data_IF_870571419940
#
_entry.id   IF_870571419940
#
_cell.length_a   1.000
_cell.length_b   1.000
_cell.length_c   1.000
_cell.angle_alpha   90.00
_cell.angle_beta   90.00
_cell.angle_gamma   90.00
#
_symmetry.space_group_name_H-M   'P 1'
#
loop_
_entity.id
_entity.type
_entity.pdbx_description
1 polymer ?
#
# COMPACT_ATOMS: atom_id res chain seq x y z
N UNK A 1 -13.30 34.30 -18.59
CA UNK A 1 -12.56 33.96 -16.84
C UNK A 1 -13.26 33.00 -16.40
N UNK A 2 -13.50 32.13 -16.83
CA UNK A 2 -14.22 31.00 -15.82
C UNK A 2 -13.48 30.72 -14.74
N UNK A 3 -13.71 30.82 -13.54
CA UNK A 3 -13.24 31.21 -12.16
C UNK A 3 -13.72 28.71 -12.07
N UNK A 4 -11.92 28.36 -12.01
CA UNK A 4 -12.45 26.80 -11.42
C UNK A 4 -12.71 26.80 -10.03
N UNK A 5 -13.88 26.09 -9.77
CA UNK A 5 -14.30 25.59 -8.53
C UNK A 5 -13.11 24.70 -7.98
N UNK A 6 -12.91 25.16 -6.69
CA UNK A 6 -11.62 24.22 -5.67
C UNK A 6 -12.70 22.81 -5.74
N UNK A 7 -11.38 21.73 -6.61
CA UNK A 7 -11.84 20.76 -6.31
C UNK A 7 -11.69 19.56 -4.81
N UNK A 8 -12.59 19.76 -3.77
CA UNK A 8 -12.71 19.43 -2.75
C UNK A 8 -12.85 17.49 -2.66
N UNK A 9 -11.55 17.31 -3.44
CA UNK A 9 -11.55 15.01 -3.48
C UNK A 9 -10.69 14.87 -2.96
N UNK A 10 -10.55 14.88 -1.15
CA UNK A 10 -9.89 14.60 -0.37
C UNK A 10 -10.03 12.93 0.13
N UNK A 11 -9.34 12.04 -1.32
CA UNK A 11 -9.30 10.93 -1.11
C UNK A 11 -7.58 10.62 -0.80
N UNK A 12 -7.28 9.66 0.07
CA UNK A 12 -6.17 9.41 0.53
C UNK A 12 -5.62 8.24 -0.13
N UNK A 13 -5.75 8.38 -1.21
CA UNK A 13 -4.98 7.45 -2.45
C UNK A 13 -4.53 8.26 -3.78
N UNK A 14 -3.63 7.88 -4.73
CA UNK A 14 -3.28 8.42 -6.27
C UNK A 14 -2.66 7.15 -7.08
N UNK A 15 -3.79 7.02 -7.84
CA UNK A 15 -3.53 5.66 -8.73
C UNK A 15 -3.53 6.36 -10.51
N UNK A 16 -3.45 5.52 -11.26
CA UNK A 16 -3.53 6.08 -12.66
C UNK A 16 -5.05 6.15 -13.46
N UNK A 17 -6.31 5.38 -12.57
CA UNK A 17 -7.26 5.07 -13.00
C UNK A 17 -8.36 4.20 -12.50
N UNK A 18 -8.97 5.10 -11.63
CA UNK A 18 -9.57 4.75 -10.29
C UNK A 18 -10.92 3.28 -11.28
N UNK A 19 -11.21 3.81 -12.54
CA UNK A 19 -12.38 3.18 -13.23
C UNK A 19 -11.90 1.59 -13.43
N UNK A 20 -10.78 1.13 -13.33
CA UNK A 20 -10.18 -0.04 -13.50
C UNK A 20 -10.32 -0.77 -12.18
N UNK A 21 -11.07 -0.26 -11.41
CA UNK A 21 -11.20 -1.24 -10.00
C UNK A 21 -11.73 -2.53 -10.28
N UNK A 22 -12.87 -2.67 -10.90
CA UNK A 22 -13.69 -3.43 -10.95
C UNK A 22 -12.92 -4.98 -11.90
N UNK A 23 -12.41 -4.47 -12.80
CA UNK A 23 -11.44 -5.23 -13.77
C UNK A 23 -10.14 -5.83 -12.68
N UNK A 24 -9.59 -4.65 -11.89
CA UNK A 24 -8.73 -5.44 -10.92
C UNK A 24 -9.25 -6.63 -9.72
N UNK A 25 -10.49 -6.16 -9.53
CA UNK A 25 -11.03 -7.28 -8.34
C UNK A 25 -11.00 -8.56 -9.11
N UNK A 26 -11.65 -8.26 -10.53
CA UNK A 26 -11.99 -9.89 -10.84
C UNK A 26 -10.52 -10.55 -11.05
N UNK A 27 -9.52 -9.54 -11.17
CA UNK A 27 -8.14 -10.70 -11.00
C UNK A 27 -7.82 -10.71 -9.73
N UNK A 28 -7.85 -10.36 -8.69
CA UNK A 28 -7.89 -10.49 -7.03
C UNK A 28 -8.63 -11.72 -6.93
N UNK A 29 -9.59 -11.71 -7.50
CA UNK A 29 -10.73 -12.88 -7.15
C UNK A 29 -10.18 -14.43 -7.62
N UNK A 30 -9.42 -14.21 -9.44
CA UNK A 30 -8.57 -15.35 -9.76
C UNK A 30 -7.09 -15.35 -8.69
N UNK A 31 -6.59 -14.27 -8.75
CA UNK A 31 -5.53 -14.92 -7.86
C UNK A 31 -5.62 -15.64 -6.34
N UNK A 32 -6.70 -15.05 -5.85
CA UNK A 32 -6.86 -15.94 -4.88
C UNK A 32 -6.73 -17.62 -4.91
N UNK A 33 -7.03 -17.93 -5.80
CA UNK A 33 -7.48 -19.29 -6.51
C UNK A 33 -6.16 -20.30 -6.55
N UNK A 34 -5.01 -19.46 -6.71
CA UNK A 34 -3.51 -19.76 -7.00
C UNK A 34 -3.22 -19.52 -6.15
N UNK A 35 -3.41 -18.62 -4.93
CA UNK A 35 -2.29 -18.51 -3.97
C UNK A 35 -3.05 -19.23 -2.53
N UNK A 36 -3.19 -20.77 -2.80
CA UNK A 36 -4.06 -21.12 -1.78
C UNK A 36 -3.18 -21.13 0.04
N UNK A 37 -1.61 -20.93 -0.06
CA UNK A 37 -0.89 -21.17 1.19
C UNK A 37 -1.44 -19.61 1.85
N UNK A 38 -1.62 -18.84 1.11
CA UNK A 38 -1.94 -17.25 1.37
C UNK A 38 -2.97 -17.47 2.05
N UNK A 39 -4.09 -17.94 0.96
CA UNK A 39 -5.91 -18.11 1.63
C UNK A 39 -5.92 -19.04 2.81
N UNK A 40 -5.19 -19.80 3.22
CA UNK A 40 -5.17 -20.79 4.20
C UNK A 40 -4.60 -20.10 5.46
N UNK A 41 -3.33 -18.96 5.41
CA UNK A 41 -2.99 -18.13 6.74
C UNK A 41 -4.08 -17.28 6.80
N UNK A 42 -4.86 -16.75 5.42
CA UNK A 42 -5.60 -15.68 5.96
C UNK A 42 -6.82 -16.72 6.40
N UNK A 43 -7.36 -17.62 6.22
CA UNK A 43 -8.65 -18.40 7.54
C UNK A 43 -8.29 -18.86 8.31
N UNK A 44 -6.85 -19.49 8.84
CA UNK A 44 -6.96 -19.70 9.76
C UNK A 44 -6.62 -18.58 10.94
N UNK A 45 -5.77 -17.31 10.61
CA UNK A 45 -5.99 -16.26 11.94
C UNK A 45 -6.93 -15.60 11.67
N UNK A 46 -8.00 -15.20 10.80
CA UNK A 46 -9.13 -14.36 11.09
C UNK A 46 -10.12 -14.27 11.98
N UNK A 47 -9.73 -15.68 13.33
CA UNK A 47 -10.66 -15.79 14.55
C UNK A 47 -9.84 -14.37 15.20
N UNK A 48 -8.26 -15.02 15.41
CA UNK A 48 -7.31 -14.52 16.59
C UNK A 48 -7.20 -12.87 16.07
N UNK A 49 -7.25 -12.26 14.81
CA UNK A 49 -6.79 -10.87 14.56
C UNK A 49 -5.31 -10.74 15.23
N UNK A 50 -4.42 -11.25 14.30
CA UNK A 50 -3.11 -11.17 15.48
C UNK A 50 -2.02 -10.10 14.98
N UNK A 51 -2.69 -9.43 13.76
CA UNK A 51 -2.16 -8.08 13.47
C UNK A 51 -3.37 -6.88 13.63
N UNK A 52 -4.17 -7.14 14.36
CA UNK A 52 -4.74 -6.08 14.81
C UNK A 52 -4.31 -4.95 16.07
N UNK A 53 -4.04 -3.59 15.19
CA UNK A 53 -3.26 -2.58 15.86
C UNK A 53 -1.92 -2.37 15.08
N UNK A 54 -2.05 -3.57 14.36
CA UNK A 54 -0.35 -3.15 13.43
C UNK A 54 -0.44 -2.02 12.59
N UNK A 55 0.05 -1.17 12.40
CA UNK A 55 0.25 0.09 11.44
C UNK A 55 1.62 0.05 10.15
N UNK A 56 0.83 -0.78 8.92
CA UNK A 56 2.22 -1.08 8.09
C UNK A 56 2.06 -0.28 7.31
N UNK A 57 3.89 0.40 7.04
CA UNK A 57 4.32 0.90 5.91
C UNK A 57 4.47 -0.33 4.51
N UNK A 58 4.08 -0.44 3.80
CA UNK A 58 4.26 -1.17 2.61
C UNK A 58 5.10 -0.72 1.47
N UNK A 59 6.12 -1.16 1.11
CA UNK A 59 6.83 -1.07 -0.19
C UNK A 59 7.55 -2.48 -1.08
N UNK A 60 6.25 -2.32 -1.90
CA UNK A 60 6.78 -3.78 -3.21
C UNK A 60 5.67 -3.66 -4.21
N UNK A 61 6.19 -4.55 -5.01
CA UNK A 61 5.97 -4.19 -6.68
C UNK A 61 4.25 -3.72 -6.11
N UNK A 62 3.56 -3.11 -7.19
CA UNK A 62 1.96 -3.03 -6.79
C UNK A 62 1.15 -3.43 -7.63
N UNK A 63 1.16 -5.06 -7.76
CA UNK A 63 0.72 -6.33 -8.16
C UNK A 63 -0.55 -6.64 -8.01
N UNK A 64 -1.77 -7.50 -8.82
CA UNK A 64 -2.50 -8.45 -8.51
C UNK A 64 -2.29 -9.12 -7.13
N UNK A 65 -0.88 -10.14 -6.74
CA UNK A 65 -0.33 -10.94 -6.11
C UNK A 65 -0.35 -9.77 -4.29
N UNK A 66 0.07 -9.04 -4.92
CA UNK A 66 0.45 -7.94 -3.87
C UNK A 66 -0.95 -7.11 -3.14
N UNK A 67 -1.95 -7.09 -4.10
CA UNK A 67 -3.50 -7.41 -4.05
C UNK A 67 -4.14 -7.75 -2.74
N UNK A 68 -3.49 -9.08 -3.32
CA UNK A 68 -4.17 -10.26 -2.19
C UNK A 68 -2.90 -10.54 -0.89
N UNK A 69 -1.86 -10.13 -1.02
CA UNK A 69 -1.27 -9.89 0.27
C UNK A 69 -1.98 -8.73 1.11
N UNK A 70 -2.30 -7.43 0.79
CA UNK A 70 -2.79 -6.29 1.35
C UNK A 70 -3.62 -6.65 2.22
N UNK A 71 -4.94 -7.44 1.27
CA UNK A 71 -6.01 -7.40 1.92
C UNK A 71 -5.82 -9.12 2.52
N UNK A 72 -4.94 -9.77 2.71
CA UNK A 72 -4.96 -10.99 3.73
C UNK A 72 -4.30 -9.88 5.11
N UNK A 73 -3.18 -8.76 4.86
CA UNK A 73 -2.82 -8.11 6.21
C UNK A 73 -4.21 -7.87 6.88
N UNK A 74 -5.00 -6.65 6.15
CA UNK A 74 -5.79 -6.11 6.36
C UNK A 74 -6.88 -7.11 7.13
N UNK A 75 -7.86 -8.17 6.73
CA UNK A 75 -8.21 -9.37 6.76
C UNK A 75 -7.89 -9.74 8.48
N UNK A 76 -6.47 -9.64 8.43
CA UNK A 76 -5.99 -10.44 10.08
C UNK A 76 -5.92 -9.00 10.83
N UNK A 77 -6.25 -7.60 10.66
CA UNK A 77 -6.69 -6.74 11.54
C UNK A 77 -5.68 -5.47 11.32
N UNK A 78 -4.47 -5.75 10.29
CA UNK A 78 -3.99 -4.33 10.07
C UNK A 78 -4.79 -3.29 9.44
N UNK A 79 -4.04 -2.21 9.55
CA UNK A 79 -3.91 -1.23 8.79
C UNK A 79 -2.84 -0.86 8.02
N UNK A 80 -2.98 -0.53 6.68
CA UNK A 80 -1.46 -0.10 5.85
C UNK A 80 -2.24 0.70 5.05
N UNK A 81 -0.56 1.09 4.55
CA UNK A 81 -0.71 2.22 3.42
C UNK A 81 0.70 1.86 2.31
N UNK A 82 0.82 1.88 1.24
CA UNK A 82 1.33 1.36 0.18
C UNK A 82 1.93 2.60 -0.97
N UNK A 83 2.88 1.99 -1.71
CA UNK A 83 3.52 2.11 -2.51
C UNK A 83 4.21 1.09 -3.01
N UNK A 84 4.78 1.40 -4.73
CA UNK A 84 5.59 0.42 -5.51
C UNK A 84 7.02 0.83 -4.71
N UNK A 85 8.14 -0.44 -5.22
CA UNK A 85 9.16 -0.43 -5.32
C UNK A 85 9.86 -0.36 -6.83
N UNK A 86 9.24 -0.02 -7.43
CA UNK A 86 9.70 0.01 -8.97
C UNK A 86 8.57 0.78 -9.81
N UNK A 87 9.23 1.97 -10.58
CA UNK A 87 8.61 2.93 -11.39
C UNK A 87 7.52 2.37 -12.58
N UNK A 88 7.81 1.22 -12.50
CA UNK A 88 7.71 0.39 -14.28
C UNK A 88 6.59 -1.13 -13.74
N UNK A 89 6.89 -1.67 -12.38
CA UNK A 89 6.04 -2.47 -11.99
C UNK A 89 4.72 -3.06 -11.61
N UNK A 90 4.14 -1.59 -11.20
CA UNK A 90 2.91 -1.51 -10.93
C UNK A 90 1.73 -1.50 -11.95
N UNK A 91 0.77 -3.01 -11.67
CA UNK A 91 -0.52 -3.03 -12.53
C UNK A 91 -1.37 -2.19 -12.19
N UNK A 92 -1.94 -1.07 -12.94
CA UNK A 92 -3.14 -0.15 -12.53
C UNK A 92 -4.32 -0.20 -12.11
N UNK A 93 -4.76 -1.65 -12.38
CA UNK A 93 -6.43 -1.96 -12.13
C UNK A 93 -5.73 -2.80 -10.77
N UNK A 94 -4.83 -3.15 -10.16
CA UNK A 94 -4.70 -3.74 -8.83
C UNK A 94 -4.65 -2.17 -8.36
N UNK A 95 -3.80 -1.77 -8.46
CA UNK A 95 -3.41 -0.38 -7.62
C UNK A 95 -5.11 0.44 -7.46
N UNK A 96 -6.25 0.81 -8.60
CA UNK A 96 -7.35 0.69 -8.27
C UNK A 96 -8.33 0.03 -7.64
N UNK A 97 -7.85 -1.36 -7.64
CA UNK A 97 -8.92 -2.35 -7.08
C UNK A 97 -8.75 -1.88 -5.30
N UNK A 98 -7.54 -1.86 -4.59
CA UNK A 98 -6.70 -1.82 -3.55
C UNK A 98 -8.03 -0.31 -2.95
N UNK A 99 -7.24 0.88 -4.19
CA UNK A 99 -8.13 2.55 -3.58
C UNK A 99 -8.89 1.99 -3.18
N UNK A 100 -10.05 1.63 -3.92
CA UNK A 100 -11.58 1.18 -4.22
C UNK A 100 -11.78 0.73 -3.19
N UNK A 101 -10.99 -0.34 -2.71
CA UNK A 101 -11.40 -1.19 -1.05
C UNK A 101 -10.73 -0.39 0.40
N UNK A 102 -10.56 0.93 -0.11
CA UNK A 102 -10.17 1.94 0.98
C UNK A 102 -8.87 2.06 1.67
N UNK A 103 -8.03 1.48 1.06
CA UNK A 103 -6.20 1.50 1.58
C UNK A 103 -5.57 2.56 0.63
N UNK A 104 -5.01 3.25 1.59
CA UNK A 104 -4.24 4.42 0.82
C UNK A 104 -3.11 3.80 0.12
N UNK A 105 -3.28 3.80 -0.99
CA UNK A 105 -1.97 3.54 -2.15
C UNK A 105 -1.89 4.57 -2.73
N UNK A 106 -0.45 4.73 -3.11
CA UNK A 106 0.29 6.01 -4.46
C UNK A 106 1.18 4.95 -4.96
N UNK A 107 0.70 4.73 -6.08
CA UNK A 107 1.04 3.85 -7.04
C UNK A 107 0.48 3.89 -8.27
N UNK A 108 1.07 4.05 -9.51
CA UNK A 108 1.02 4.34 -11.07
C UNK A 108 2.20 3.63 -12.09
N UNK A 109 1.51 3.32 -12.82
CA UNK A 109 2.90 2.50 -13.99
C UNK A 109 3.58 3.99 -14.65
N UNK A 110 4.49 4.05 -14.64
CA UNK A 110 5.23 5.24 -15.40
C UNK A 110 5.48 5.93 -14.52
N UNK A 111 5.66 6.08 -13.56
CA UNK A 111 5.89 7.19 -12.59
C UNK A 111 7.77 7.72 -12.83
N UNK A 112 7.54 9.00 -13.01
CA UNK A 112 9.29 9.40 -12.63
C UNK A 112 9.63 9.37 -11.37
N UNK A 113 10.94 9.62 -11.42
CA UNK A 113 11.50 9.19 -9.91
C UNK A 113 11.18 10.23 -8.45
N UNK A 114 11.10 11.28 -9.42
CA UNK A 114 10.35 12.43 -7.95
C UNK A 114 8.97 12.09 -8.04
N UNK A 115 7.61 11.52 -8.69
CA UNK A 115 6.78 10.97 -8.45
C UNK A 115 7.09 9.58 -7.36
N UNK A 116 7.89 8.61 -7.70
CA UNK A 116 8.25 7.38 -7.05
C UNK A 116 8.89 8.15 -5.61
N UNK A 117 9.61 8.59 -5.40
CA UNK A 117 9.99 9.88 -3.92
C UNK A 117 8.50 10.04 -2.91
N UNK A 118 7.44 10.55 -4.42
CA UNK A 118 6.40 11.38 -3.79
C UNK A 118 5.86 10.24 -2.86
N UNK A 119 5.81 9.10 -3.81
CA UNK A 119 4.82 8.11 -3.32
C UNK A 119 5.29 7.29 -2.32
N UNK A 120 6.69 7.14 -2.03
CA UNK A 120 6.93 6.39 -0.53
C UNK A 120 6.61 7.71 0.70
N UNK A 121 6.84 8.97 0.41
CA UNK A 121 6.80 9.66 1.35
C UNK A 121 5.07 9.93 1.59
N UNK A 122 4.01 9.45 0.67
CA UNK A 122 2.83 9.68 0.97
C UNK A 122 2.53 8.31 1.57
N UNK A 123 3.42 7.20 1.60
CA UNK A 123 2.25 5.92 2.47
C UNK A 123 3.22 6.11 3.89
N UNK A 124 4.16 7.01 4.14
CA UNK A 124 4.88 7.73 5.48
C UNK A 124 4.03 8.64 6.26
N UNK A 125 3.47 9.58 5.48
CA UNK A 125 2.72 10.78 6.07
C UNK A 125 1.14 10.81 5.64
N UNK A 126 0.51 10.38 6.70
CA UNK A 126 -1.13 10.93 6.47
C UNK A 126 -1.83 12.47 7.48
N UNK A 127 -2.20 12.46 6.27
CA UNK A 127 -3.00 14.56 6.73
C UNK A 127 -1.67 15.72 6.42
N UNK A 128 -0.27 15.44 6.16
CA UNK A 128 1.02 15.80 6.03
C UNK A 128 1.68 15.77 6.99
N UNK A 129 1.64 14.76 8.29
CA UNK A 129 2.58 14.26 9.41
C UNK A 129 2.65 12.93 9.24
N UNK A 130 3.73 12.76 9.62
CA UNK A 130 4.40 10.87 10.18
C UNK A 130 3.05 10.19 10.70
N UNK A 131 2.17 9.51 10.33
CA UNK A 131 1.70 8.34 10.27
C UNK A 131 2.02 7.68 11.56
N UNK A 132 1.07 6.90 12.53
CA UNK A 132 1.78 6.08 13.67
C UNK A 132 2.26 5.12 13.50
N UNK A 133 2.81 4.81 12.15
CA UNK A 133 3.70 3.69 11.91
C UNK A 133 3.82 2.92 12.70
N UNK A 134 4.07 1.30 13.09
CA UNK A 134 4.58 0.57 13.86
C UNK A 134 5.39 -1.18 13.33
N UNK A 135 4.87 -0.60 11.92
CA UNK A 135 5.93 -1.61 11.22
C UNK A 135 6.39 -1.47 9.75
N UNK A 136 7.08 -2.34 9.25
CA UNK A 136 7.36 -1.91 7.41
C UNK A 136 7.26 -3.45 7.18
N UNK A 137 6.94 -2.89 5.70
CA UNK A 137 7.31 -4.15 4.94
C UNK A 137 7.71 -3.66 3.22
N UNK A 138 9.49 -3.95 3.05
CA UNK A 138 9.80 -3.76 2.81
C UNK A 138 10.09 -4.61 1.11
N UNK A 139 10.65 -4.28 -0.32
CA UNK A 139 11.57 -5.01 -1.11
C UNK A 139 12.03 -4.00 -1.43
N UNK A 140 13.76 -3.63 -1.53
CA UNK A 140 14.68 -3.17 -2.01
C UNK A 140 15.13 -2.13 -1.04
N UNK A 141 14.55 -1.72 0.00
CA UNK A 141 15.04 -0.83 1.03
C UNK A 141 15.10 0.43 0.93
N UNK A 142 14.17 0.55 -0.15
CA UNK A 142 14.15 2.60 -0.59
C UNK A 142 13.13 3.28 0.98
N UNK A 143 11.92 2.76 0.95
CA UNK A 143 11.07 2.94 2.03
C UNK A 143 11.84 3.44 3.83
N UNK A 144 12.90 1.98 3.89
CA UNK A 144 13.48 1.66 4.87
C UNK A 144 14.57 2.93 4.99
N UNK A 145 15.20 3.15 3.83
CA UNK A 145 16.24 4.32 4.00
C UNK A 145 15.84 5.59 3.95
N UNK A 146 14.69 5.92 3.63
CA UNK A 146 14.10 6.89 3.62
C UNK A 146 13.81 7.23 4.99
N UNK A 147 12.97 6.03 5.69
CA UNK A 147 12.61 6.12 7.46
C UNK A 147 14.01 6.44 7.84
N UNK A 148 14.99 6.23 7.77
CA UNK A 148 15.90 5.64 8.40
C UNK A 148 16.88 7.17 8.28
N UNK A 149 17.02 7.75 6.85
CA UNK A 149 17.28 9.14 6.46
C UNK A 149 16.71 10.28 6.92
N UNK A 150 15.29 10.43 6.80
CA UNK A 150 14.22 11.47 6.88
C UNK A 150 13.29 11.95 8.26
N UNK A 151 12.71 10.51 8.40
CA UNK A 151 11.83 10.13 9.45
C UNK A 151 12.45 9.36 10.92
N UNK A 152 14.04 9.50 11.11
CA UNK A 152 13.99 8.48 12.07
C UNK A 152 13.99 8.68 13.51
N UNK A 153 12.60 9.55 13.74
CA UNK A 153 11.93 9.92 14.36
C UNK A 153 10.83 8.48 14.83
N UNK A 154 10.34 8.17 13.92
CA UNK A 154 9.73 7.17 13.29
C UNK A 154 9.91 5.59 14.49
N UNK A 155 11.43 5.51 13.82
CA UNK A 155 11.52 4.10 14.34
C UNK A 155 11.56 3.95 15.96
N UNK A 156 11.63 4.62 16.30
CA UNK A 156 11.06 4.22 17.78
C UNK A 156 10.10 3.73 18.35
N UNK A 157 9.22 3.45 17.33
CA UNK A 157 8.08 2.72 17.48
C UNK A 157 7.62 1.86 16.42
N UNK A 158 8.47 1.91 15.67
CA UNK A 158 8.49 0.90 14.91
C UNK A 158 9.04 -0.72 15.40
N UNK A 159 8.53 -1.82 15.19
CA UNK A 159 8.70 -2.86 16.16
C UNK A 159 9.58 -3.86 14.89
N UNK A 160 9.38 -3.78 13.59
CA UNK A 160 10.38 -4.45 13.02
C UNK A 160 10.34 -4.21 11.69
N UNK A 161 11.02 -4.70 10.27
CA UNK A 161 11.09 -4.31 9.14
C UNK A 161 11.19 -6.03 8.66
N UNK A 162 10.20 -6.01 7.62
CA UNK A 162 10.51 -7.56 6.87
C UNK A 162 10.48 -6.94 5.53
N UNK A 163 12.20 -7.30 5.26
CA UNK A 163 12.54 -7.34 3.61
C UNK A 163 12.33 -8.24 3.13
N UNK A 164 11.97 -8.33 1.72
CA UNK A 164 12.05 -9.29 0.40
C UNK A 164 13.06 -9.69 0.00
N UNK A 165 14.02 -8.64 -0.37
CA UNK A 165 15.26 -8.77 -1.24
C UNK A 165 16.77 -8.15 -0.82
#
# INVERSE_FOLDING_TARGET
>A
MSQANPVTNNSDYKVADISLAEWGRKELDIAETEMPALMALRDKYAGEQPLQGAKILGCIHMTIQTGVLIETLTALGAEVRWSSCNIFSTQDHAAAAIAASGVPVFAWKGETEEEYEWCLEQTILKDGAPWDANMVLDDGGDLTLMLHQKYAGMLDRIHGITEET
#
